data_IF_323138064089
#
_entry.id   IF_323138064089
#
_cell.length_a   1.000
_cell.length_b   1.000
_cell.length_c   1.000
_cell.angle_alpha   90.00
_cell.angle_beta   90.00
_cell.angle_gamma   90.00
#
_symmetry.space_group_name_H-M   'P 1'
#
loop_
_entity.id
_entity.type
_entity.pdbx_description
1 polymer ?
#
# COMPACT_ATOMS: atom_id res chain seq x y z
N UNK A 1 -25.36 -5.37 -1.12
CA UNK A 1 -25.40 -4.85 -2.49
C UNK A 1 -25.19 -3.57 -2.07
N UNK A 2 -23.79 -3.17 -3.32
CA UNK A 2 -22.98 -1.20 -3.38
C UNK A 2 -22.59 -1.21 -4.55
N UNK A 3 -23.11 0.18 -4.77
CA UNK A 3 -23.22 0.54 -6.31
C UNK A 3 -22.38 2.09 -5.68
N UNK A 4 -21.25 1.73 -6.60
CA UNK A 4 -20.28 3.26 -6.44
C UNK A 4 -20.07 4.22 -7.79
N UNK A 5 -20.62 5.35 -8.18
CA UNK A 5 -19.86 5.73 -9.51
C UNK A 5 -18.42 6.50 -9.14
N UNK A 6 -17.41 6.70 -9.65
CA UNK A 6 -16.10 7.20 -9.60
C UNK A 6 -15.84 8.29 -10.49
N UNK A 7 -15.61 9.66 -10.47
CA UNK A 7 -15.14 10.15 -11.36
C UNK A 7 -14.02 10.86 -11.09
N UNK A 8 -12.77 11.06 -11.96
CA UNK A 8 -11.93 11.34 -11.77
C UNK A 8 -11.43 12.83 -12.83
N UNK A 9 -11.58 13.60 -12.42
CA UNK A 9 -10.93 15.32 -13.13
C UNK A 9 -9.57 15.59 -13.00
N UNK A 10 -8.94 15.38 -13.65
CA UNK A 10 -7.62 16.00 -14.06
C UNK A 10 -7.08 17.02 -14.48
N UNK A 11 -7.04 18.46 -14.60
CA UNK A 11 -6.23 19.63 -15.06
C UNK A 11 -5.32 19.67 -14.84
N UNK A 12 -4.05 19.49 -15.54
CA UNK A 12 -2.92 20.24 -15.81
C UNK A 12 -2.04 22.00 -16.72
N UNK A 13 -2.12 22.36 -16.19
CA UNK A 13 -1.73 23.72 -17.05
C UNK A 13 -0.91 24.11 -16.41
N UNK A 14 0.32 24.59 -17.59
CA UNK A 14 1.45 24.85 -17.98
C UNK A 14 1.67 26.61 -18.39
N UNK A 15 1.53 27.64 -17.49
CA UNK A 15 1.44 28.96 -18.41
C UNK A 15 2.96 29.09 -18.58
N UNK A 16 2.89 29.45 -20.10
CA UNK A 16 4.53 29.35 -20.70
C UNK A 16 4.54 30.89 -20.64
N UNK A 17 5.46 31.60 -20.50
CA UNK A 17 6.13 33.06 -20.76
C UNK A 17 7.31 33.37 -22.04
N UNK A 18 6.70 34.74 -22.39
CA UNK A 18 8.30 35.00 -23.40
C UNK A 18 9.57 35.01 -23.18
N UNK A 19 10.34 35.50 -23.42
CA UNK A 19 11.57 35.81 -23.38
C UNK A 19 11.52 36.51 -22.58
N UNK A 20 10.88 37.84 -22.18
CA UNK A 20 10.94 38.95 -21.07
C UNK A 20 9.90 38.75 -19.75
N UNK A 21 8.70 37.37 -19.65
CA UNK A 21 7.93 37.50 -18.51
C UNK A 21 6.86 38.23 -18.54
N UNK A 22 6.75 38.89 -19.75
CA UNK A 22 5.44 39.70 -19.69
C UNK A 22 4.34 39.47 -20.09
N UNK A 23 4.42 38.50 -21.15
CA UNK A 23 2.94 37.85 -21.46
C UNK A 23 3.06 36.65 -21.66
N UNK A 24 2.00 35.78 -20.48
CA UNK A 24 1.98 34.41 -20.47
C UNK A 24 1.16 33.48 -21.65
N UNK A 25 1.08 32.63 -21.91
CA UNK A 25 1.16 32.19 -23.30
C UNK A 25 0.35 31.03 -23.13
N UNK A 26 -0.85 30.14 -22.72
CA UNK A 26 -2.19 29.61 -22.49
C UNK A 26 -2.09 28.38 -23.72
N UNK A 27 -1.24 27.23 -24.04
CA UNK A 27 -1.55 26.77 -24.91
C UNK A 27 -3.21 25.93 -24.60
N UNK A 28 -3.70 25.51 -26.42
CA UNK A 28 -4.46 25.15 -26.21
C UNK A 28 -5.05 23.37 -25.80
N UNK A 29 -5.90 23.33 -25.04
CA UNK A 29 -6.66 21.86 -24.26
C UNK A 29 -6.16 20.68 -25.38
N UNK A 30 -5.30 20.15 -24.42
CA UNK A 30 -4.56 18.65 -24.78
C UNK A 30 -4.00 18.57 -26.40
N UNK A 31 -3.46 19.89 -26.78
CA UNK A 31 -2.73 19.70 -27.90
C UNK A 31 -1.64 19.98 -27.92
N UNK A 32 -0.79 20.16 -26.39
CA UNK A 32 0.41 20.48 -25.84
C UNK A 32 1.01 19.11 -24.80
N UNK A 33 1.81 19.23 -23.93
CA UNK A 33 1.86 18.76 -22.97
C UNK A 33 1.31 19.73 -21.77
N UNK A 34 1.40 20.76 -21.78
CA UNK A 34 1.58 22.25 -20.49
C UNK A 34 0.51 22.28 -20.82
N UNK A 35 -0.89 21.33 -21.48
CA UNK A 35 -2.12 21.82 -21.12
C UNK A 35 -2.90 20.38 -21.27
N UNK A 36 -3.21 19.59 -20.62
CA UNK A 36 -3.98 18.67 -20.20
C UNK A 36 -5.47 18.61 -19.32
N UNK A 37 -6.05 18.14 -19.94
CA UNK A 37 -7.58 17.83 -19.27
C UNK A 37 -8.00 16.86 -19.51
N UNK A 38 -8.56 15.51 -18.28
CA UNK A 38 -9.95 15.19 -19.17
C UNK A 38 -10.86 14.54 -17.78
N UNK A 39 -11.65 14.10 -17.97
CA UNK A 39 -13.10 13.97 -17.37
C UNK A 39 -12.95 12.39 -17.49
N UNK A 40 -13.12 11.79 -16.48
CA UNK A 40 -13.38 10.24 -16.58
C UNK A 40 -13.97 9.63 -15.60
N UNK A 41 -15.29 8.59 -15.93
CA UNK A 41 -15.79 7.96 -15.06
C UNK A 41 -15.56 6.51 -15.17
N UNK A 42 -15.83 5.97 -13.92
CA UNK A 42 -16.07 4.71 -13.32
C UNK A 42 -16.94 4.11 -12.63
N UNK A 43 -17.82 3.15 -13.30
CA UNK A 43 -18.76 2.35 -12.41
C UNK A 43 -18.50 1.22 -11.54
N UNK A 44 -18.47 0.59 -10.03
CA UNK A 44 -18.55 -0.34 -9.60
C UNK A 44 -19.69 -0.78 -8.84
N UNK A 45 -19.73 -2.06 -8.93
CA UNK A 45 -21.25 -2.82 -8.25
C UNK A 45 -20.41 -4.05 -7.45
N UNK A 46 -20.80 -4.00 -6.63
CA UNK A 46 -20.56 -5.51 -5.57
C UNK A 46 -22.07 -5.71 -4.84
N UNK A 47 -21.70 -7.21 -5.08
CA UNK A 47 -22.56 -7.88 -4.05
C UNK A 47 -22.06 -9.13 -3.14
N UNK A 48 -22.95 -9.27 -2.15
CA UNK A 48 -22.24 -10.21 -0.94
C UNK A 48 -23.01 -11.22 -0.37
N UNK A 49 -22.69 -12.53 -0.16
CA UNK A 49 -23.63 -13.33 1.13
C UNK A 49 -22.41 -13.81 1.89
N UNK A 50 -23.29 -14.07 3.08
CA UNK A 50 -21.81 -14.62 4.41
C UNK A 50 -22.73 -15.41 5.38
N UNK A 51 -22.56 -16.39 5.28
CA UNK A 51 -22.79 -17.12 6.63
C UNK A 51 -22.02 -17.68 7.67
N UNK A 52 -22.17 -17.51 8.73
CA UNK A 52 -22.26 -17.83 10.14
C UNK A 52 -22.21 -19.13 10.86
N UNK A 53 -22.24 -19.85 10.62
CA UNK A 53 -22.40 -21.08 11.35
C UNK A 53 -21.73 -21.25 12.88
N UNK A 54 -22.30 -21.63 13.46
CA UNK A 54 -21.90 -21.99 15.26
C UNK A 54 -22.02 -23.14 15.53
N UNK A 55 -21.58 -24.29 15.69
CA UNK A 55 -21.36 -25.47 16.35
C UNK A 55 -20.50 -25.10 18.04
N UNK A 56 -21.02 -26.48 18.53
CA UNK A 56 -20.63 -26.35 20.21
C UNK A 56 -19.03 -26.84 20.07
N UNK A 57 -17.93 -26.95 18.82
CA UNK A 57 -16.67 -27.07 19.34
C UNK A 57 -16.51 -26.38 17.95
N UNK A 58 -16.81 -25.36 16.74
CA UNK A 58 -16.36 -24.91 15.90
C UNK A 58 -17.54 -23.77 15.77
N UNK A 59 -16.70 -22.68 15.87
CA UNK A 59 -17.65 -21.67 14.59
C UNK A 59 -16.37 -21.25 12.76
N UNK A 60 -17.78 -21.45 12.13
CA UNK A 60 -17.11 -21.41 10.86
C UNK A 60 -18.03 -20.04 10.72
N UNK A 61 -17.18 -19.36 9.66
CA UNK A 61 -17.83 -17.97 8.68
C UNK A 61 -17.32 -18.28 7.33
N UNK A 62 -18.60 -18.63 6.59
CA UNK A 62 -18.33 -18.63 4.91
C UNK A 62 -18.95 -17.25 4.04
N UNK A 63 -18.38 -17.04 3.25
CA UNK A 63 -19.00 -15.80 2.34
C UNK A 63 -18.20 -15.67 1.06
N UNK A 64 -19.11 -15.06 0.08
CA UNK A 64 -18.52 -14.91 -1.35
C UNK A 64 -19.07 -13.36 -1.74
N UNK A 65 -17.91 -12.92 -2.15
CA UNK A 65 -18.32 -11.70 -2.54
C UNK A 65 -18.18 -11.88 -4.41
N UNK A 66 -18.85 -10.93 -4.72
CA UNK A 66 -18.79 -10.56 -6.30
C UNK A 66 -18.57 -8.84 -6.35
N UNK A 67 -17.35 -8.38 -7.58
CA UNK A 67 -17.27 -6.81 -7.19
C UNK A 67 -17.55 -7.45 -8.97
N UNK A 68 -17.88 -5.76 -9.91
CA UNK A 68 -17.78 -5.42 -11.13
C UNK A 68 -16.88 -4.55 -11.19
N UNK A 69 -15.84 -3.89 -12.00
CA UNK A 69 -15.71 -2.55 -12.59
C UNK A 69 -16.12 -2.56 -13.86
N UNK A 70 -16.73 -1.13 -14.20
CA UNK A 70 -17.00 -0.75 -15.98
C UNK A 70 -15.96 -0.12 -15.74
N UNK A 71 -14.79 0.02 -16.68
CA UNK A 71 -14.28 1.60 -16.29
C UNK A 71 -15.00 2.20 -17.68
N UNK A 72 -15.48 2.42 -18.59
CA UNK A 72 -16.30 3.33 -19.52
C UNK A 72 -15.13 3.77 -20.20
N UNK A 73 -14.16 3.52 -20.64
CA UNK A 73 -13.00 4.21 -21.28
C UNK A 73 -12.76 3.25 -22.60
N UNK A 74 -11.69 3.99 -23.50
CA UNK A 74 -10.76 3.15 -24.56
C UNK A 74 -9.18 2.86 -24.31
N UNK A 75 -9.02 1.91 -24.69
CA UNK A 75 -7.29 1.67 -24.34
C UNK A 75 -6.39 0.92 -25.55
N UNK A 76 -5.18 1.42 -25.25
CA UNK A 76 -4.68 1.22 -26.81
C UNK A 76 -4.71 -0.13 -27.05
N UNK A 77 -5.10 -0.12 -28.46
CA UNK A 77 -4.96 -1.65 -29.21
C UNK A 77 -4.22 -2.21 -29.17
N UNK A 78 -3.42 -1.72 -29.75
CA UNK A 78 -1.67 -2.75 -30.10
C UNK A 78 -0.53 -1.43 -29.35
N UNK A 79 0.23 -2.17 -28.59
CA UNK A 79 1.08 -0.97 -28.05
C UNK A 79 2.38 -0.49 -29.31
N UNK A 80 2.44 -1.44 -30.28
CA UNK A 80 3.19 -0.71 -31.17
C UNK A 80 2.87 0.46 -31.94
N UNK A 81 1.52 0.73 -31.99
CA UNK A 81 0.48 1.86 -32.44
C UNK A 81 -0.09 2.64 -31.86
N UNK A 82 0.39 3.01 -30.95
CA UNK A 82 -0.86 4.06 -29.61
C UNK A 82 -1.42 4.99 -30.50
N UNK A 83 -0.88 5.51 -31.39
CA UNK A 83 -1.49 7.23 -32.01
C UNK A 83 -2.90 5.99 -32.58
N UNK A 84 -2.69 5.52 -33.20
CA UNK A 84 -3.79 4.66 -34.48
C UNK A 84 -5.47 4.19 -33.54
N UNK A 85 -5.24 2.78 -33.11
CA UNK A 85 -6.40 2.17 -33.18
C UNK A 85 -6.60 2.03 -31.21
N UNK A 86 -7.95 2.36 -31.33
CA UNK A 86 -8.31 2.39 -29.61
C UNK A 86 -9.33 0.65 -29.33
N UNK A 87 -9.36 0.32 -28.51
CA UNK A 87 -10.16 -0.59 -28.21
C UNK A 87 -11.42 -0.32 -26.92
N UNK A 88 -12.68 -0.50 -26.65
CA UNK A 88 -12.89 -0.39 -25.15
C UNK A 88 -12.24 -1.41 -24.59
N UNK A 89 -12.03 -0.76 -23.16
CA UNK A 89 -11.90 -1.46 -22.21
C UNK A 89 -12.40 -2.48 -21.34
N UNK A 90 -12.34 -3.76 -21.30
CA UNK A 90 -13.03 -4.50 -20.69
C UNK A 90 -13.46 -4.21 -19.41
N UNK A 91 -14.62 -4.71 -19.01
CA UNK A 91 -15.24 -4.82 -17.40
C UNK A 91 -14.70 -5.76 -17.30
N UNK A 92 -13.89 -5.63 -15.77
CA UNK A 92 -13.02 -6.60 -14.73
C UNK A 92 -14.34 -7.22 -13.74
N UNK A 93 -14.90 -8.23 -13.79
CA UNK A 93 -15.42 -9.02 -12.41
C UNK A 93 -14.36 -9.82 -11.63
N UNK A 94 -14.84 -10.09 -10.25
CA UNK A 94 -14.41 -10.05 -9.39
C UNK A 94 -15.13 -11.39 -8.42
N UNK A 95 -14.18 -12.56 -8.07
CA UNK A 95 -15.21 -13.34 -7.39
C UNK A 95 -14.04 -13.55 -5.64
N UNK A 96 -14.69 -13.45 -4.84
CA UNK A 96 -13.58 -13.12 -3.54
C UNK A 96 -14.29 -14.16 -2.75
N UNK A 97 -13.99 -15.54 -2.32
CA UNK A 97 -14.47 -16.40 -1.84
C UNK A 97 -13.58 -16.37 -0.31
N UNK A 98 -14.29 -15.87 1.19
CA UNK A 98 -13.94 -15.69 2.26
C UNK A 98 -13.89 -17.21 3.05
N UNK A 99 -12.98 -17.49 4.30
CA UNK A 99 -13.53 -18.83 4.65
C UNK A 99 -12.96 -18.63 6.11
N UNK A 100 -13.43 -18.23 7.16
CA UNK A 100 -12.83 -18.32 8.27
C UNK A 100 -13.52 -19.74 9.41
N UNK A 101 -12.58 -20.56 9.93
CA UNK A 101 -12.65 -21.37 10.98
C UNK A 101 -12.11 -20.93 12.27
N UNK A 102 -12.81 -21.27 14.04
CA UNK A 102 -12.67 -21.02 14.56
C UNK A 102 -12.71 -22.37 15.63
N UNK A 103 -11.79 -22.72 16.31
CA UNK A 103 -11.86 -24.02 17.03
C UNK A 103 -11.76 -23.57 18.51
N UNK A 104 -13.05 -23.06 19.35
CA UNK A 104 -12.09 -23.37 20.69
C UNK A 104 -11.76 -24.71 21.54
N UNK A 105 -10.55 -24.88 21.96
CA UNK A 105 -9.92 -25.91 22.84
C UNK A 105 -10.38 -25.69 24.13
N UNK A 106 -10.32 -24.77 24.90
CA UNK A 106 -10.33 -24.48 26.14
C UNK A 106 -11.07 -23.54 26.02
N UNK A 107 -11.66 -22.66 27.39
CA UNK A 107 -12.74 -21.68 28.11
C UNK A 107 -11.73 -20.32 27.65
N UNK A 108 -10.13 -20.64 27.39
CA UNK A 108 -9.31 -19.19 26.89
C UNK A 108 -8.82 -19.26 25.81
N UNK A 109 -8.67 -20.34 25.19
CA UNK A 109 -7.88 -20.94 23.87
C UNK A 109 -8.90 -21.30 22.70
N UNK A 110 -8.30 -20.99 21.62
CA UNK A 110 -8.82 -20.75 20.21
C UNK A 110 -7.64 -20.61 19.05
N UNK A 111 -8.18 -21.60 18.30
CA UNK A 111 -7.41 -21.67 17.48
C UNK A 111 -8.26 -21.55 16.06
N UNK A 112 -7.82 -20.19 15.28
CA UNK A 112 -8.42 -20.19 14.12
C UNK A 112 -7.25 -20.42 12.78
N UNK A 113 -8.15 -20.28 11.76
CA UNK A 113 -7.41 -20.16 10.59
C UNK A 113 -8.96 -19.35 9.78
N UNK A 114 -7.86 -18.53 8.66
CA UNK A 114 -8.17 -17.85 7.29
C UNK A 114 -7.81 -18.20 6.22
N UNK A 115 -8.54 -17.89 5.19
CA UNK A 115 -8.70 -17.94 3.82
C UNK A 115 -9.50 -16.92 2.90
N UNK A 116 -9.04 -16.40 1.75
CA UNK A 116 -9.41 -15.36 1.40
C UNK A 116 -8.88 -14.94 0.20
N UNK A 117 -9.75 -14.23 -0.99
CA UNK A 117 -9.26 -13.79 -1.93
C UNK A 117 -9.43 -12.34 -2.03
N UNK A 118 -8.87 -11.32 -2.21
CA UNK A 118 -9.19 -9.87 -1.86
C UNK A 118 -8.28 -9.16 -3.55
N UNK A 119 -9.13 -8.02 -3.78
CA UNK A 119 -9.00 -7.66 -5.19
C UNK A 119 -9.00 -6.52 -4.54
N UNK A 120 -8.43 -5.60 -5.20
CA UNK A 120 -7.92 -4.32 -5.33
C UNK A 120 -7.70 -3.06 -6.67
N UNK A 121 -8.77 -2.76 -7.11
CA UNK A 121 -8.38 -2.24 -7.99
C UNK A 121 -6.94 -1.07 -8.59
N UNK A 122 -6.44 -0.76 -9.47
CA UNK A 122 -5.65 0.16 -9.58
C UNK A 122 -6.24 1.78 -9.26
N UNK A 123 -5.53 2.46 -8.99
CA UNK A 123 -6.25 4.17 -8.90
C UNK A 123 -6.46 4.37 -10.10
N UNK A 124 -7.25 5.72 -10.14
CA UNK A 124 -8.41 5.87 -11.26
C UNK A 124 -7.14 6.72 -11.85
N UNK A 125 -6.03 7.40 -11.44
CA UNK A 125 -4.99 8.19 -12.49
C UNK A 125 -4.42 7.35 -13.14
N UNK A 126 -3.96 5.51 -12.54
CA UNK A 126 -3.38 4.76 -13.61
C UNK A 126 -4.31 3.82 -14.48
N UNK A 127 -5.16 4.35 -14.40
CA UNK A 127 -6.19 3.62 -15.30
C UNK A 127 -6.60 4.52 -16.80
N UNK A 128 -6.95 6.00 -15.89
CA UNK A 128 -7.10 7.31 -17.06
C UNK A 128 -6.17 8.17 -17.36
N UNK A 129 -5.16 8.18 -16.80
CA UNK A 129 -4.18 9.29 -17.34
C UNK A 129 -3.78 9.48 -18.68
N UNK A 130 -3.94 10.60 -19.19
CA UNK A 130 -3.67 10.62 -20.62
C UNK A 130 -2.38 11.78 -20.73
N UNK A 131 -2.05 11.55 -21.83
CA UNK A 131 -0.87 12.49 -22.06
C UNK A 131 -0.96 12.52 -23.68
N UNK A 132 -0.28 13.75 -23.83
CA UNK A 132 0.19 13.77 -24.83
C UNK A 132 1.61 13.39 -25.77
N UNK A 133 1.06 12.70 -27.17
CA UNK A 133 2.29 12.00 -27.59
C UNK A 133 2.93 12.83 -28.91
N UNK A 134 4.01 13.63 -29.00
CA UNK A 134 4.89 14.71 -29.44
C UNK A 134 6.43 14.41 -29.37
N UNK A 135 6.93 15.14 -30.62
CA UNK A 135 8.44 14.99 -30.38
C UNK A 135 9.35 14.53 -29.86
N UNK A 136 10.26 14.38 -29.22
CA UNK A 136 10.84 14.36 -28.20
C UNK A 136 10.19 14.04 -26.92
N UNK A 137 8.86 13.50 -26.48
CA UNK A 137 8.48 13.63 -25.46
C UNK A 137 8.29 11.76 -25.42
N UNK A 138 8.80 11.30 -23.69
CA UNK A 138 8.09 9.98 -23.61
C UNK A 138 6.87 10.29 -22.40
N UNK A 139 5.95 10.33 -22.74
CA UNK A 139 4.42 10.44 -22.53
C UNK A 139 4.23 8.88 -21.35
N UNK A 140 3.77 9.29 -20.41
CA UNK A 140 3.21 8.22 -19.44
C UNK A 140 1.44 7.90 -19.57
N UNK A 141 1.16 7.24 -20.23
CA UNK A 141 -0.02 6.91 -20.23
C UNK A 141 -1.28 6.06 -19.06
N UNK A 142 -2.72 6.18 -18.74
CA UNK A 142 -3.18 5.20 -18.30
C UNK A 142 -3.76 4.46 -19.12
N UNK A 143 -3.86 3.26 -18.44
CA UNK A 143 -4.53 1.89 -18.67
C UNK A 143 -5.60 1.77 -18.31
N UNK A 144 -6.97 1.67 -19.13
CA UNK A 144 -8.26 1.56 -18.50
C UNK A 144 -8.52 -0.22 -18.54
N UNK A 145 -7.87 -0.84 -19.25
CA UNK A 145 -7.69 -1.98 -19.42
C UNK A 145 -7.08 -3.02 -18.34
N UNK A 146 -6.45 -2.79 -17.18
CA UNK A 146 -5.54 -2.79 -16.45
C UNK A 146 -6.83 -3.85 -15.38
N UNK A 147 -6.07 -4.75 -15.16
CA UNK A 147 -6.88 -6.12 -14.01
C UNK A 147 -6.73 -5.45 -12.17
N UNK A 148 -7.65 -5.89 -11.53
CA UNK A 148 -7.30 -5.68 -10.28
C UNK A 148 -5.88 -6.63 -10.19
N UNK A 149 -5.29 -5.82 -8.73
CA UNK A 149 -4.66 -6.49 -8.09
C UNK A 149 -4.90 -7.55 -7.41
N UNK A 150 -4.97 -8.75 -7.17
CA UNK A 150 -5.46 -10.30 -6.35
C UNK A 150 -3.90 -10.38 -5.27
N UNK A 151 -4.66 -10.52 -4.06
CA UNK A 151 -4.15 -11.44 -2.93
C UNK A 151 -4.75 -12.43 -2.51
N UNK A 152 -4.40 -13.53 -2.35
CA UNK A 152 -4.81 -14.64 -1.48
C UNK A 152 -4.19 -14.43 -0.69
N UNK A 153 -5.10 -15.05 0.87
CA UNK A 153 -4.38 -14.91 2.33
C UNK A 153 -4.74 -16.00 2.54
N UNK A 154 -3.86 -16.49 3.34
CA UNK A 154 -3.20 -17.83 4.39
C UNK A 154 -3.33 -17.70 5.72
N UNK A 155 -3.93 -17.54 6.55
CA UNK A 155 -3.48 -17.11 8.20
C UNK A 155 -4.29 -18.30 9.14
N UNK A 156 -3.31 -18.70 10.06
CA UNK A 156 -3.74 -19.11 11.07
C UNK A 156 -3.09 -19.02 12.32
N UNK A 157 -3.75 -18.90 13.07
CA UNK A 157 -4.05 -18.08 14.82
C UNK A 157 -3.79 -18.67 15.77
N UNK A 158 -3.84 -18.79 17.06
CA UNK A 158 -4.30 -19.10 18.42
C UNK A 158 -4.26 -17.58 19.10
N UNK A 159 -5.09 -17.77 19.36
CA UNK A 159 -5.17 -17.01 20.84
C UNK A 159 -5.48 -17.78 22.16
N UNK A 160 -4.82 -17.03 23.03
CA UNK A 160 -4.67 -17.26 24.31
C UNK A 160 -4.68 -16.45 25.62
N UNK A 161 -5.60 -16.83 26.34
CA UNK A 161 -6.29 -15.66 27.76
C UNK A 161 -5.49 -16.42 28.98
N UNK A 162 -4.84 -16.10 29.49
CA UNK A 162 -3.78 -16.19 30.80
C UNK A 162 -4.27 -15.51 32.11
N UNK A 163 -5.13 -15.99 33.13
CA UNK A 163 -5.88 -15.82 34.29
C UNK A 163 -7.02 -14.81 33.56
N UNK A 164 -6.92 -13.42 34.45
CA UNK A 164 -8.21 -12.64 33.49
C UNK A 164 -7.80 -11.40 33.12
N UNK A 165 -6.30 -10.99 33.18
CA UNK A 165 -5.43 -9.48 32.38
C UNK A 165 -4.83 -10.18 31.36
N UNK A 166 -4.26 -10.75 31.21
CA UNK A 166 -3.38 -11.61 29.88
C UNK A 166 -4.22 -11.89 28.02
N UNK A 167 -4.17 -11.13 27.86
CA UNK A 167 -4.46 -12.11 26.06
C UNK A 167 -3.03 -12.05 25.05
N UNK A 168 -2.94 -13.07 24.31
CA UNK A 168 -2.03 -13.66 23.53
C UNK A 168 -3.11 -13.63 22.08
N UNK A 169 -2.31 -13.18 21.34
CA UNK A 169 -2.35 -13.53 19.80
C UNK A 169 -1.60 -13.71 18.91
N UNK A 170 -1.46 -14.99 18.25
CA UNK A 170 0.23 -15.27 18.04
C UNK A 170 -0.82 -15.62 16.18
N UNK A 171 -0.29 -14.98 15.26
CA UNK A 171 -0.93 -15.09 13.93
C UNK A 171 0.51 -15.99 12.68
N UNK A 172 0.38 -16.80 12.20
CA UNK A 172 1.25 -16.75 11.13
C UNK A 172 0.28 -16.84 9.54
N UNK A 173 0.93 -15.91 8.94
CA UNK A 173 0.34 -16.02 7.30
C UNK A 173 1.08 -15.38 6.24
N UNK A 174 0.26 -16.22 5.01
CA UNK A 174 1.37 -15.79 3.89
C UNK A 174 0.36 -15.60 3.01
N UNK A 175 0.35 -14.21 1.98
CA UNK A 175 -0.42 -13.72 0.94
C UNK A 175 0.82 -14.05 -0.63
N UNK A 176 -0.44 -14.28 -1.13
CA UNK A 176 0.45 -14.41 -2.42
C UNK A 176 -0.23 -13.71 -3.20
N UNK A 177 0.53 -12.13 -4.19
CA UNK A 177 0.30 -11.58 -5.06
C UNK A 177 0.71 -11.48 -6.49
N UNK A 178 -0.57 -10.98 -6.96
CA UNK A 178 -0.60 -11.04 -8.38
C UNK A 178 -1.10 -9.65 -9.31
N UNK A 179 -0.69 -9.91 -10.53
CA UNK A 179 -1.00 -8.83 -11.56
C UNK A 179 -0.75 -6.98 -10.82
N UNK A 180 0.39 -7.18 -9.56
CA UNK A 180 1.00 -6.33 -9.68
C UNK A 180 1.35 -5.31 -10.56
N UNK A 181 1.22 -3.96 -10.75
CA UNK A 181 1.18 -2.99 -11.46
C UNK A 181 2.79 -2.88 -12.15
N UNK A 182 3.01 -2.86 -13.26
CA UNK A 182 4.55 -2.09 -13.67
C UNK A 182 4.05 -1.43 -14.61
N UNK A 183 5.28 -0.30 -14.56
CA UNK A 183 5.41 1.09 -15.53
C UNK A 183 6.23 -0.01 -16.86
N UNK A 184 5.91 0.31 -18.16
CA UNK A 184 6.36 -0.22 -19.28
C UNK A 184 6.86 1.01 -20.54
N UNK A 185 7.84 0.82 -20.56
CA UNK A 185 8.66 1.66 -21.54
C UNK A 185 8.15 0.73 -23.18
N UNK A 186 7.50 1.64 -23.38
CA UNK A 186 7.48 0.91 -24.96
C UNK A 186 8.02 1.72 -26.31
N UNK A 187 9.34 1.54 -27.62
CA UNK A 187 9.41 1.83 -28.44
C UNK A 187 8.81 1.75 -29.78
N UNK A 188 8.14 2.72 -30.15
CA UNK A 188 7.61 3.05 -31.17
C UNK A 188 7.80 3.77 -32.72
N UNK A 189 7.20 3.49 -33.89
CA UNK A 189 7.54 4.46 -34.67
C UNK A 189 6.31 5.30 -35.35
N UNK A 190 6.26 6.30 -34.82
CA UNK A 190 5.11 7.70 -34.89
C UNK A 190 4.85 7.66 -35.80
N UNK A 191 4.00 7.81 -36.65
CA UNK A 191 3.37 8.46 -37.89
C UNK A 191 3.90 10.00 -37.92
N UNK A 192 3.85 10.77 -37.12
CA UNK A 192 3.96 12.05 -37.01
C UNK A 192 5.46 12.68 -36.80
N UNK A 193 6.13 11.87 -36.10
CA UNK A 193 7.44 12.29 -35.33
C UNK A 193 8.41 11.21 -35.02
N UNK A 194 8.61 10.12 -36.20
CA UNK A 194 9.57 8.59 -36.27
C UNK A 194 9.74 8.15 -35.38
N UNK A 195 11.22 7.46 -34.93
CA UNK A 195 10.99 7.02 -33.76
C UNK A 195 11.05 7.52 -32.13
N UNK A 196 10.13 7.10 -31.45
CA UNK A 196 9.53 7.56 -30.07
C UNK A 196 9.43 6.36 -29.38
N UNK A 197 8.76 6.89 -28.15
CA UNK A 197 8.48 5.57 -26.74
C UNK A 197 7.77 6.66 -25.63
N UNK A 198 7.06 5.53 -25.08
CA UNK A 198 5.99 6.01 -23.89
C UNK A 198 5.81 5.29 -23.02
N UNK A 199 5.17 5.35 -22.46
CA UNK A 199 5.33 4.26 -20.82
C UNK A 199 3.73 4.21 -20.69
N UNK A 200 3.80 2.74 -20.35
CA UNK A 200 2.14 2.34 -19.99
C UNK A 200 2.00 1.52 -18.89
N UNK A 201 1.45 1.84 -18.24
CA UNK A 201 0.73 0.12 -16.88
C UNK A 201 0.30 -0.73 -17.36
N UNK A 202 0.94 -1.52 -16.65
CA UNK A 202 0.24 -3.36 -17.26
C UNK A 202 0.76 -4.20 -16.00
N UNK A 203 -0.32 -5.51 -16.38
CA UNK A 203 -0.13 -5.81 -14.86
C UNK A 203 0.72 -7.31 -15.53
N UNK A 204 2.19 -7.32 -14.59
CA UNK A 204 3.19 -8.19 -15.08
C UNK A 204 3.76 -8.68 -13.57
N UNK A 205 3.73 -8.43 -12.64
CA UNK A 205 4.27 -8.23 -11.39
C UNK A 205 3.67 -9.22 -11.30
N UNK A 206 4.48 -9.60 -9.84
CA UNK A 206 3.72 -10.71 -8.71
C UNK A 206 4.68 -10.43 -7.49
N UNK A 207 4.38 -10.52 -6.00
CA UNK A 207 4.88 -10.61 -5.22
C UNK A 207 4.06 -11.49 -4.03
N UNK A 208 5.08 -11.89 -2.71
CA UNK A 208 4.86 -12.68 -2.12
C UNK A 208 5.06 -11.71 -0.66
N UNK A 209 4.15 -12.30 0.71
CA UNK A 209 4.10 -11.73 2.01
C UNK A 209 4.03 -12.83 2.84
N UNK A 210 5.22 -13.16 3.82
CA UNK A 210 5.22 -13.91 4.83
C UNK A 210 5.64 -13.48 6.20
N UNK A 211 4.88 -13.92 7.51
CA UNK A 211 5.49 -13.52 8.19
C UNK A 211 4.60 -13.97 9.12
N UNK A 212 5.23 -13.74 10.74
CA UNK A 212 4.11 -14.16 11.97
C UNK A 212 3.91 -12.60 12.61
N UNK A 213 2.93 -12.35 13.77
CA UNK A 213 2.58 -11.35 13.98
C UNK A 213 2.22 -12.22 15.58
N UNK A 214 2.96 -11.39 16.88
CA UNK A 214 2.69 -11.58 18.46
C UNK A 214 2.13 -10.56 18.92
N UNK A 215 1.05 -10.35 19.33
CA UNK A 215 0.28 -9.31 20.54
C UNK A 215 0.15 -10.06 21.50
N UNK A 216 0.59 -8.92 22.25
CA UNK A 216 0.20 -9.39 24.01
C UNK A 216 -0.14 -8.34 24.67
N UNK A 217 -1.67 -8.57 24.74
CA UNK A 217 -2.37 -7.26 25.67
C UNK A 217 -2.43 -7.73 27.35
N UNK A 218 -1.84 -7.16 28.10
CA UNK A 218 -2.70 -6.85 29.65
C UNK A 218 -3.20 -5.78 29.95
N UNK A 219 -4.87 -5.94 29.89
CA UNK A 219 -5.67 -5.18 30.60
C UNK A 219 -5.42 -4.38 32.21
N UNK A 220 -5.84 -3.36 32.51
CA UNK A 220 -5.59 -2.39 33.71
C UNK A 220 -5.41 -3.18 34.54
N UNK A 221 -4.77 -3.61 35.61
CA UNK A 221 -5.02 -4.04 36.55
C UNK A 221 -4.52 -2.93 37.60
N UNK A 222 -5.38 -3.10 38.93
CA UNK A 222 -5.61 -2.05 39.80
C UNK A 222 -4.70 -2.12 40.90
N UNK A 223 -3.85 -3.47 41.07
CA UNK A 223 -2.73 -3.57 41.94
C UNK A 223 -1.35 -3.05 41.45
N UNK A 224 -1.25 -3.47 40.24
CA UNK A 224 0.01 -2.93 39.56
C UNK A 224 0.08 -1.58 38.86
N UNK A 225 -1.50 -0.97 38.83
CA UNK A 225 -1.50 0.04 38.00
C UNK A 225 -0.63 0.38 36.75
N UNK A 226 -1.01 -1.13 35.76
CA UNK A 226 -0.34 -1.03 34.59
C UNK A 226 -1.44 -1.50 33.93
N UNK A 227 -1.67 -0.93 32.23
CA UNK A 227 -1.56 -2.01 31.36
C UNK A 227 -0.56 -1.70 30.36
N UNK A 228 -0.37 -3.09 29.24
CA UNK A 228 0.63 -3.19 28.68
C UNK A 228 0.00 -3.67 26.63
N UNK A 229 0.25 -2.60 25.56
CA UNK A 229 0.32 -3.45 24.51
C UNK A 229 1.69 -3.66 24.18
N UNK A 230 1.75 -4.90 23.53
CA UNK A 230 2.95 -5.11 22.58
C UNK A 230 2.89 -5.85 21.22
N UNK A 231 2.93 -5.30 20.10
CA UNK A 231 2.83 -5.97 18.76
C UNK A 231 3.93 -6.12 18.13
N UNK A 232 4.64 -7.35 17.80
CA UNK A 232 5.74 -7.65 17.22
C UNK A 232 5.19 -8.11 15.79
N UNK A 233 5.50 -7.92 14.64
CA UNK A 233 5.63 -8.56 13.67
C UNK A 233 6.82 -8.86 12.93
N UNK A 234 6.73 -9.99 12.27
CA UNK A 234 7.95 -10.26 11.56
C UNK A 234 7.73 -10.59 10.40
N UNK A 235 8.13 -10.13 8.94
CA UNK A 235 7.87 -10.14 7.44
C UNK A 235 8.75 -10.46 6.75
N UNK A 236 8.44 -10.54 5.32
CA UNK A 236 9.82 -10.66 4.20
C UNK A 236 8.53 -10.58 3.04
N UNK A 237 8.48 -9.64 2.73
CA UNK A 237 7.96 -9.44 1.42
C UNK A 237 8.58 -9.13 0.42
N UNK A 238 8.68 -9.46 -0.76
CA UNK A 238 9.67 -10.34 -2.29
C UNK A 238 8.53 -10.11 -3.03
N UNK A 239 9.15 -9.67 -4.38
CA UNK A 239 8.67 -9.66 -5.69
C UNK A 239 9.46 -9.81 -6.95
N UNK A 240 9.01 -9.87 -7.85
CA UNK A 240 10.09 -9.66 -8.92
C UNK A 240 10.23 -7.93 -9.61
N UNK A 241 9.39 -7.26 -8.71
CA UNK A 241 9.74 -6.23 -9.09
C UNK A 241 9.64 -5.10 -7.70
N UNK A 242 10.25 -4.34 -7.79
CA UNK A 242 10.46 -3.45 -6.54
C UNK A 242 9.27 -2.22 -6.43
N UNK A 243 9.01 -1.23 -7.40
CA UNK A 243 8.09 -1.00 -7.60
C UNK A 243 7.26 -0.49 -9.26
N UNK A 244 6.12 0.24 -9.89
CA UNK A 244 6.21 0.57 -11.09
C UNK A 244 6.69 1.19 -11.44
N UNK A 245 7.59 1.76 -10.93
CA UNK A 245 8.80 3.09 -11.58
C UNK A 245 9.62 2.47 -11.63
N UNK A 246 10.68 1.29 -11.24
CA UNK A 246 11.89 0.46 -11.71
C UNK A 246 11.93 0.38 -13.05
N UNK A 247 10.85 -0.05 -13.93
CA UNK A 247 11.05 -0.14 -14.95
C UNK A 247 11.23 0.99 -16.29
N UNK A 248 11.38 1.89 -15.89
CA UNK A 248 10.85 3.36 -16.41
C UNK A 248 12.74 3.56 -17.07
N UNK A 249 13.60 3.78 -15.96
CA UNK A 249 15.26 3.44 -16.14
C UNK A 249 15.55 2.73 -17.26
N UNK A 250 15.27 1.47 -17.13
CA UNK A 250 15.64 0.13 -17.79
C UNK A 250 15.54 0.64 -19.15
N UNK A 251 14.03 0.69 -19.14
CA UNK A 251 12.96 0.67 -20.64
C UNK A 251 14.13 1.77 -21.44
N UNK A 252 15.19 3.00 -20.54
CA UNK A 252 15.29 4.10 -20.93
C UNK A 252 16.91 3.71 -21.79
N UNK A 253 17.72 2.55 -21.00
CA UNK A 253 18.74 2.16 -21.36
C UNK A 253 18.67 0.67 -22.40
N UNK A 254 17.44 0.43 -23.10
CA UNK A 254 17.33 -0.50 -24.16
C UNK A 254 17.60 -1.61 -23.50
N UNK A 255 17.74 -2.00 -21.91
CA UNK A 255 18.53 -3.27 -21.36
C UNK A 255 17.05 -4.19 -21.34
N UNK A 256 17.04 -5.57 -21.02
CA UNK A 256 16.02 -6.31 -20.76
C UNK A 256 16.88 -6.74 -19.55
N UNK A 257 15.22 -6.29 -18.42
CA UNK A 257 15.58 -6.57 -16.95
C UNK A 257 15.45 -8.21 -16.66
N UNK A 258 16.47 -8.34 -16.21
CA UNK A 258 16.36 -9.49 -15.92
C UNK A 258 15.38 -9.87 -14.67
N UNK A 259 14.26 -10.26 -14.83
CA UNK A 259 13.32 -10.46 -13.29
C UNK A 259 14.02 -11.72 -12.27
N UNK A 260 14.58 -10.91 -11.41
CA UNK A 260 15.25 -11.07 -10.21
C UNK A 260 14.11 -11.06 -8.84
N UNK A 261 13.74 -11.75 -8.24
CA UNK A 261 13.53 -11.98 -6.94
C UNK A 261 13.72 -10.86 -5.97
N UNK A 262 13.15 -9.56 -5.75
CA UNK A 262 14.04 -8.66 -4.63
C UNK A 262 13.34 -8.14 -3.68
N UNK A 263 13.42 -7.72 -2.46
CA UNK A 263 12.57 -6.97 -1.49
C UNK A 263 11.81 -6.18 -2.19
N UNK A 264 10.22 -6.28 -1.44
CA UNK A 264 9.26 -5.12 -2.07
C UNK A 264 9.89 -3.94 -1.43
N UNK A 265 9.32 -2.61 -1.97
CA UNK A 265 9.86 -1.44 -1.20
C UNK A 265 9.34 -1.23 -0.25
N UNK A 266 8.16 -1.81 0.44
CA UNK A 266 7.32 -1.77 1.61
C UNK A 266 7.80 -2.89 2.69
N UNK A 267 8.68 -3.45 2.50
CA UNK A 267 9.69 -4.46 3.44
C UNK A 267 9.99 -4.06 4.45
N UNK A 268 9.50 -4.49 5.31
CA UNK A 268 10.26 -4.29 6.77
C UNK A 268 10.46 -5.62 7.60
N UNK A 269 11.18 -6.21 7.33
CA UNK A 269 11.55 -7.55 8.33
C UNK A 269 10.91 -7.52 9.88
N UNK A 270 11.14 -6.52 11.21
CA UNK A 270 10.75 -6.41 12.23
C UNK A 270 9.93 -4.99 12.33
N UNK A 271 8.96 -5.15 12.99
CA UNK A 271 8.02 -4.52 13.69
C UNK A 271 7.92 -4.44 15.21
N UNK A 272 8.43 -3.41 15.89
CA UNK A 272 7.74 -3.72 17.11
C UNK A 272 6.90 -2.31 18.01
N UNK A 273 5.38 -2.40 18.23
CA UNK A 273 5.01 -1.21 18.65
C UNK A 273 4.64 -1.89 20.38
N UNK A 274 4.95 -0.95 20.92
CA UNK A 274 4.65 -1.21 22.25
C UNK A 274 3.98 0.32 22.91
N UNK A 275 2.92 -0.11 24.22
CA UNK A 275 2.27 1.05 24.74
C UNK A 275 1.99 0.38 26.09
N UNK A 276 2.64 1.29 26.96
CA UNK A 276 2.73 0.62 28.34
C UNK A 276 1.89 2.25 29.07
N UNK A 277 0.49 1.98 30.19
CA UNK A 277 0.35 3.04 30.48
C UNK A 277 0.20 2.53 32.17
N UNK A 278 1.06 3.21 32.81
CA UNK A 278 1.39 3.76 34.44
C UNK A 278 0.53 4.52 35.21
N UNK A 279 -0.19 4.13 35.99
CA UNK A 279 -1.22 5.32 36.89
C UNK A 279 -2.41 4.77 37.17
N UNK A 280 -3.23 5.80 37.79
CA UNK A 280 -4.33 5.50 38.43
C UNK A 280 -5.57 5.96 36.83
N UNK A 281 -6.24 6.07 36.11
CA UNK A 281 -6.78 5.86 35.34
C UNK A 281 -7.60 7.25 35.73
N UNK A 282 -8.58 7.34 36.81
CA UNK A 282 -9.05 8.56 37.59
C UNK A 282 -8.52 9.50 37.97
N UNK A 283 -6.91 9.47 38.28
CA UNK A 283 -6.25 10.45 38.61
C UNK A 283 -5.15 11.02 37.46
N UNK A 284 -4.08 9.85 37.45
CA UNK A 284 -3.07 10.66 37.18
C UNK A 284 -2.53 9.30 35.77
N UNK A 285 -2.21 9.37 34.91
CA UNK A 285 -1.84 8.39 34.25
C UNK A 285 -0.24 8.51 33.71
N UNK A 286 0.47 8.07 33.04
CA UNK A 286 1.77 8.36 32.00
C UNK A 286 1.63 6.84 31.43
N UNK A 287 1.53 7.71 29.85
CA UNK A 287 1.90 6.55 28.93
C UNK A 287 2.75 6.86 28.08
N UNK A 288 3.36 6.13 27.52
CA UNK A 288 4.49 5.42 26.61
C UNK A 288 4.03 5.13 25.66
N UNK A 289 4.57 5.34 24.43
CA UNK A 289 4.64 4.80 22.94
C UNK A 289 5.63 4.36 22.58
N UNK A 290 6.19 3.31 22.24
CA UNK A 290 7.66 3.22 21.50
C UNK A 290 7.01 2.43 20.33
N UNK A 291 7.83 2.69 19.18
CA UNK A 291 7.92 2.04 17.83
C UNK A 291 9.27 1.90 17.33
N UNK A 292 9.95 0.41 17.13
CA UNK A 292 11.00 -0.06 16.49
C UNK A 292 10.83 -0.68 15.20
N UNK A 293 11.68 -0.48 13.90
CA UNK A 293 11.39 -1.06 13.28
C UNK A 293 12.71 -1.20 12.58
N UNK A 294 12.70 -2.32 11.50
CA UNK A 294 13.76 -2.18 10.89
C UNK A 294 13.78 -1.16 9.21
N UNK A 295 14.97 -0.70 8.96
CA UNK A 295 14.63 0.31 8.19
C UNK A 295 13.95 -0.31 6.86
N UNK A 296 13.40 0.33 5.55
CA UNK A 296 12.90 0.24 4.15
C UNK A 296 14.37 -0.34 3.45
N UNK A 297 13.84 -1.26 2.50
CA UNK A 297 14.70 -1.52 1.56
C UNK A 297 15.15 -0.25 0.30
N UNK A 298 16.20 -0.05 -0.18
CA UNK A 298 16.31 1.23 -1.40
C UNK A 298 17.50 0.14 -2.14
N UNK A 299 17.35 1.08 -3.53
CA UNK A 299 18.82 0.61 -4.50
C UNK A 299 19.93 1.28 -4.06
N UNK A 300 21.14 0.87 -3.62
CA UNK A 300 22.12 1.66 -3.49
C UNK A 300 22.56 2.27 -4.44
N UNK A 301 23.20 3.68 -4.90
CA UNK A 301 23.70 3.94 -6.10
C UNK A 301 25.54 4.54 -5.12
N UNK A 302 26.12 3.62 -6.37
CA UNK A 302 27.58 3.39 -6.19
C UNK A 302 27.84 4.07 -7.53
N UNK A 303 28.62 5.51 -7.01
CA UNK A 303 29.26 6.82 -8.26
C UNK A 303 30.06 5.56 -8.88
N UNK A 304 30.60 5.62 -10.52
CA UNK A 304 30.97 5.27 -11.02
C UNK A 304 31.70 3.40 -10.98
N UNK A 305 30.63 2.91 -10.82
CA UNK A 305 30.35 1.48 -10.48
C UNK A 305 29.74 0.94 -11.83
N UNK A 306 30.48 0.21 -12.63
CA UNK A 306 30.52 -0.38 -14.22
C UNK A 306 29.41 -1.63 -14.40
N UNK A 307 28.39 -1.56 -13.15
CA UNK A 307 27.16 -2.51 -12.81
C UNK A 307 26.33 -1.49 -12.08
N UNK A 308 25.07 -2.20 -12.62
CA UNK A 308 23.75 -1.86 -12.17
C UNK A 308 23.48 -2.49 -10.58
N UNK A 309 23.39 -1.83 -9.33
CA UNK A 309 23.32 -2.40 -8.33
C UNK A 309 21.85 -3.51 -8.65
N UNK A 310 21.88 -4.34 -7.55
CA UNK A 310 20.36 -5.03 -7.39
C UNK A 310 19.56 -4.43 -6.91
N UNK A 311 18.10 -4.11 -7.28
CA UNK A 311 17.18 -3.45 -6.60
C UNK A 311 16.80 -3.62 -5.35
N UNK A 312 16.63 -2.79 -4.64
CA UNK A 312 16.38 -2.81 -2.93
C UNK A 312 17.52 -3.65 -2.12
N UNK A 313 18.58 -3.70 -2.68
CA UNK A 313 19.55 -4.44 -1.91
C UNK A 313 20.30 -3.86 -0.60
N UNK A 314 19.90 -2.83 -0.45
CA UNK A 314 20.71 -2.11 0.63
C UNK A 314 19.59 -1.60 1.23
N UNK A 315 19.50 -1.83 3.16
CA UNK A 315 18.62 -1.57 3.79
C UNK A 315 19.06 -0.25 4.55
N UNK A 316 18.16 0.75 5.10
CA UNK A 316 18.29 1.93 5.51
C UNK A 316 18.53 1.38 7.01
N UNK A 317 18.47 2.42 7.91
CA UNK A 317 18.84 2.68 9.16
C UNK A 317 17.64 2.31 9.88
N UNK A 318 17.80 1.36 11.16
CA UNK A 318 16.58 0.65 12.39
C UNK A 318 16.30 2.34 12.26
N UNK A 319 14.71 2.33 12.34
CA UNK A 319 13.71 3.27 12.62
C UNK A 319 13.36 3.23 14.18
N UNK A 320 13.29 3.96 15.27
CA UNK A 320 12.76 4.00 16.62
C UNK A 320 12.17 5.28 16.57
N UNK A 321 11.47 5.06 17.31
CA UNK A 321 10.48 6.46 17.86
C UNK A 321 9.90 6.07 19.77
N UNK A 322 9.83 7.36 20.26
CA UNK A 322 9.30 6.98 21.66
C UNK A 322 8.30 8.37 21.98
N UNK A 323 7.17 8.05 22.19
CA UNK A 323 6.37 9.14 22.78
C UNK A 323 5.93 9.40 23.73
N UNK A 324 5.59 10.24 24.91
CA UNK A 324 5.15 10.34 26.56
C UNK A 324 4.01 10.81 26.50
N UNK A 325 3.14 10.55 27.25
CA UNK A 325 1.81 11.60 27.65
C UNK A 325 1.58 11.37 28.77
N UNK A 326 1.80 12.57 29.70
CA UNK A 326 1.13 12.98 31.20
C UNK A 326 -0.47 12.89 30.72
N UNK A 327 -1.13 12.47 31.97
CA UNK A 327 -2.67 13.04 31.52
C UNK A 327 -2.84 12.83 33.31
N UNK A 328 -3.64 13.95 33.75
CA UNK A 328 -4.23 14.29 35.18
C UNK A 328 -5.73 14.69 34.89
N UNK A 329 -6.52 14.15 35.68
CA UNK A 329 -7.81 14.35 35.75
C UNK A 329 -8.32 15.19 37.56
N UNK A 330 -8.64 16.33 37.43
CA UNK A 330 -9.28 17.36 38.14
C UNK A 330 -10.33 17.39 38.38
N UNK A 331 -11.12 17.77 39.60
CA UNK A 331 -12.63 18.19 39.62
C UNK A 331 -12.40 19.43 40.02
N UNK A 332 -13.19 20.18 39.01
CA UNK A 332 -13.09 21.96 39.48
C UNK A 332 -14.40 22.27 39.44
N UNK A 333 -15.13 22.51 40.64
CA UNK A 333 -16.49 22.89 40.62
C UNK A 333 -17.57 22.55 39.94
N UNK A 334 -17.02 20.94 40.70
CA UNK A 334 -17.81 19.75 40.14
C UNK A 334 -18.15 19.41 38.64
N UNK A 335 -17.29 19.88 38.07
CA UNK A 335 -16.42 19.63 36.72
C UNK A 335 -15.83 18.60 36.63
N UNK A 336 -15.32 17.39 35.85
CA UNK A 336 -14.36 16.47 35.55
C UNK A 336 -13.32 17.36 34.20
N UNK A 337 -12.41 17.24 34.65
CA UNK A 337 -11.30 18.31 33.87
C UNK A 337 -10.09 17.46 33.57
N UNK A 338 -9.78 16.99 32.18
CA UNK A 338 -8.29 16.25 31.87
C UNK A 338 -7.27 17.16 31.68
N UNK A 339 -6.35 17.29 32.42
CA UNK A 339 -4.94 18.27 31.69
C UNK A 339 -4.54 16.86 31.38
N UNK A 340 -3.09 17.53 29.83
CA UNK A 340 -2.32 16.58 29.37
C UNK A 340 -1.28 17.21 28.73
N UNK A 341 0.05 16.77 28.83
CA UNK A 341 1.12 17.50 27.96
C UNK A 341 1.26 16.01 27.23
N UNK A 342 1.41 16.03 26.02
CA UNK A 342 1.90 14.88 25.36
C UNK A 342 3.47 15.64 24.47
N UNK A 343 4.81 14.74 24.40
CA UNK A 343 5.66 14.74 24.07
C UNK A 343 6.26 13.49 23.14
N UNK A 344 6.43 14.12 21.64
CA UNK A 344 6.36 13.44 20.33
C UNK A 344 7.75 13.07 20.30
N UNK A 345 8.72 12.22 19.72
CA UNK A 345 9.65 11.88 19.61
C UNK A 345 11.40 12.29 21.05
N UNK A 346 10.16 11.88 22.48
CA UNK A 346 10.81 12.21 23.45
C UNK A 346 12.89 11.97 23.67
N UNK A 347 13.38 11.57 22.75
CA UNK A 347 14.73 11.00 22.94
C UNK A 347 15.75 11.59 21.61
N UNK A 348 14.49 12.74 20.97
CA UNK A 348 15.16 13.12 19.62
C UNK A 348 15.71 12.14 18.74
N UNK A 349 15.17 11.11 18.91
CA UNK A 349 15.50 10.07 17.53
C UNK A 349 16.06 10.43 16.28
N UNK A 350 16.79 10.28 15.55
CA UNK A 350 16.94 11.00 14.29
C UNK A 350 16.59 9.89 12.81
N UNK A 351 15.52 9.66 12.40
CA UNK A 351 15.18 8.29 11.07
C UNK A 351 15.64 9.38 10.18
N UNK A 352 16.49 8.71 9.35
CA UNK A 352 17.00 8.74 8.29
C UNK A 352 16.07 8.35 6.76
N UNK A 353 15.64 9.44 6.53
CA UNK A 353 14.69 9.11 5.30
C UNK A 353 15.28 8.88 3.97
N UNK A 354 16.50 9.28 3.71
CA UNK A 354 16.92 9.08 2.26
C UNK A 354 18.37 8.66 2.75
N UNK A 355 19.46 7.98 2.19
CA UNK A 355 20.80 7.34 2.16
C UNK A 355 20.78 7.77 0.68
N UNK A 356 22.05 8.02 0.54
CA UNK A 356 22.82 8.89 -0.04
C UNK A 356 24.28 8.20 -0.76
N UNK A 357 24.72 7.70 0.29
CA UNK A 357 25.84 7.09 0.06
C UNK A 357 26.06 6.57 1.24
N UNK A 358 26.61 4.90 1.35
CA UNK A 358 26.76 3.21 1.70
C UNK A 358 27.82 3.79 2.58
N UNK A 359 28.96 4.84 2.56
CA UNK A 359 30.09 4.69 2.81
C UNK A 359 30.69 4.90 4.42
#
# INVERSE_FOLDING_TARGET
FSFRNDNLVERNLTVLYDQNFDEPTVLSENKSPYHIFYDKDAVQYSAYIQDKMEYSSMIMNLGIRYDAFVPNDSTIANLLYPEADQKEAKTKTMISPRIGVSLPITDKGIFHFSYGHFYQMPTLRNLYRESYFGAGLAPTVGNPDLKPEKTVLYEFGFQQQFGNLIGMDFNVFHKDIRELLALQSIRYNSPNYGPSNYSIYLNKDYGSARGLTLSITKRYDPVSRTSLWVDYTYQKSEGNSVNSGSFYFSALSGTEEEKLIVPLSWDQSHLLNTTLIVGDPSKTTLGIIGKISTGWPYTPSIPNANFIPKPNSGRKPVQRNVDAKLETRVSVKGYRVALFVRVYNLFDLRNERYVFDDT
#
